data_IF_657207362867
#
_entry.id   IF_657207362867
#
_cell.length_a   1.000
_cell.length_b   1.000
_cell.length_c   1.000
_cell.angle_alpha   90.00
_cell.angle_beta   90.00
_cell.angle_gamma   90.00
#
_symmetry.space_group_name_H-M   'P 1'
#
loop_
_entity.id
_entity.type
_entity.pdbx_description
1 polymer ?
#
# COMPACT_ATOMS: atom_id res chain seq x y z
N UNK A 1 19.64 8.13 -12.11
CA UNK A 1 18.07 7.98 -11.30
C UNK A 1 16.95 7.79 -12.46
N UNK A 2 16.17 6.53 -12.33
CA UNK A 2 15.48 6.55 -13.59
C UNK A 2 14.41 7.04 -13.23
N UNK A 3 13.68 7.84 -14.20
CA UNK A 3 12.34 8.14 -14.13
C UNK A 3 11.23 7.28 -13.63
N UNK A 4 10.84 7.83 -12.06
CA UNK A 4 10.01 6.82 -11.77
C UNK A 4 8.23 7.63 -12.33
N UNK A 5 7.74 6.76 -12.84
CA UNK A 5 6.56 7.20 -14.14
C UNK A 5 5.78 7.74 -12.91
N UNK A 6 4.22 7.82 -13.34
CA UNK A 6 3.28 8.77 -12.73
C UNK A 6 2.70 8.10 -11.44
N UNK A 7 2.38 9.09 -10.64
CA UNK A 7 2.01 8.10 -9.20
C UNK A 7 0.48 7.55 -9.46
N UNK A 8 0.12 6.58 -8.75
CA UNK A 8 -1.49 6.77 -8.41
C UNK A 8 -2.19 7.29 -7.35
N UNK A 9 -3.15 7.94 -7.38
CA UNK A 9 -3.60 8.49 -6.62
C UNK A 9 -5.16 7.96 -6.03
N UNK A 10 -5.54 6.87 -7.28
CA UNK A 10 -6.76 6.50 -6.92
C UNK A 10 -6.71 4.49 -7.04
N UNK A 11 -7.49 3.94 -5.91
CA UNK A 11 -6.77 2.52 -5.76
C UNK A 11 -7.19 1.84 -6.46
N UNK A 12 -8.12 2.34 -7.21
CA UNK A 12 -9.15 1.26 -8.32
C UNK A 12 -7.70 1.08 -9.85
N UNK A 13 -6.39 1.61 -9.61
CA UNK A 13 -6.18 2.19 -10.91
C UNK A 13 -4.49 0.69 -10.30
N UNK A 14 -4.68 0.02 -9.48
CA UNK A 14 -3.69 -0.83 -9.32
C UNK A 14 -4.79 -2.24 -9.70
N UNK A 15 -5.62 -2.17 -9.72
CA UNK A 15 -6.76 -3.50 -10.39
C UNK A 15 -6.26 -3.76 -12.22
N UNK A 16 -5.46 -2.25 -12.37
CA UNK A 16 -4.76 -3.17 -13.79
C UNK A 16 -4.00 -3.83 -14.15
N UNK A 17 -2.97 -4.30 -12.64
CA UNK A 17 -2.34 -5.39 -12.79
C UNK A 17 -2.94 -6.19 -12.42
N UNK A 18 -2.89 -7.98 -12.39
CA UNK A 18 -3.59 -8.84 -12.13
C UNK A 18 -3.25 -9.54 -10.57
N UNK A 19 -3.45 -8.24 -9.88
CA UNK A 19 -3.01 -8.30 -8.40
C UNK A 19 -3.56 -9.61 -7.64
N UNK A 20 -4.62 -10.80 -7.96
CA UNK A 20 -5.07 -11.55 -7.65
C UNK A 20 -4.10 -12.63 -7.61
N UNK A 21 -3.63 -13.27 -8.75
CA UNK A 21 -2.93 -14.18 -9.26
C UNK A 21 -1.55 -13.76 -8.85
N UNK A 22 -1.14 -12.58 -8.52
CA UNK A 22 0.41 -12.08 -7.85
C UNK A 22 0.31 -12.62 -5.95
N UNK A 23 -1.21 -12.37 -5.94
CA UNK A 23 -1.59 -12.79 -4.00
C UNK A 23 -1.49 -14.21 -3.92
N UNK A 24 -1.99 -15.50 -5.12
CA UNK A 24 -1.66 -16.25 -5.15
C UNK A 24 -0.34 -17.18 -5.25
N UNK A 25 0.52 -16.62 -5.97
CA UNK A 25 1.51 -16.52 -6.39
C UNK A 25 2.89 -16.72 -5.51
N UNK A 26 2.40 -15.54 -4.55
CA UNK A 26 3.55 -15.18 -3.86
C UNK A 26 3.21 -15.07 -2.51
N UNK A 27 2.05 -14.70 -2.24
CA UNK A 27 1.60 -14.41 -0.80
C UNK A 27 0.68 -15.63 -0.12
N UNK A 28 0.46 -16.62 -0.64
CA UNK A 28 -0.33 -18.08 -0.16
C UNK A 28 0.40 -18.64 1.25
N UNK A 29 -0.57 -18.88 2.09
CA UNK A 29 0.27 -19.39 3.04
C UNK A 29 0.02 -21.20 3.04
N UNK A 30 0.76 -21.76 2.90
CA UNK A 30 1.05 -23.37 2.37
C UNK A 30 1.00 -23.45 1.05
N UNK A 31 0.11 -24.62 0.58
CA UNK A 31 -0.42 -25.07 -0.55
C UNK A 31 -1.46 -24.05 -1.19
N UNK A 32 -0.69 -24.00 -2.76
CA UNK A 32 -1.40 -22.53 -3.31
C UNK A 32 -2.51 -23.40 -3.94
N UNK A 33 -4.19 -22.87 -3.62
CA UNK A 33 -5.66 -23.58 -4.16
C UNK A 33 -5.55 -23.37 -5.34
N UNK A 34 -6.54 -24.69 -5.64
CA UNK A 34 -6.61 -24.85 -7.25
C UNK A 34 -7.75 -23.70 -8.01
N UNK A 35 -8.43 -23.29 -6.50
CA UNK A 35 -9.20 -22.34 -7.08
C UNK A 35 -9.90 -21.38 -5.52
N UNK A 36 -9.97 -20.03 -5.98
CA UNK A 36 -10.07 -19.66 -4.58
C UNK A 36 -11.52 -18.44 -5.06
N UNK A 37 -12.43 -17.88 -3.92
CA UNK A 37 -13.06 -16.76 -3.79
C UNK A 37 -12.79 -15.25 -3.57
N UNK A 38 -13.48 -14.14 -4.44
CA UNK A 38 -13.14 -13.02 -3.47
C UNK A 38 -13.85 -12.78 -3.22
N UNK A 39 -14.21 -11.50 -2.04
CA UNK A 39 -15.55 -11.20 -1.32
C UNK A 39 -14.60 -9.53 -0.78
N UNK A 40 -15.40 -8.70 -1.26
CA UNK A 40 -14.99 -7.22 -1.35
C UNK A 40 -15.34 -6.28 -0.13
N UNK A 41 -15.22 -5.37 0.48
CA UNK A 41 -15.45 -4.51 1.85
C UNK A 41 -15.51 -5.44 2.80
N UNK A 42 -15.00 -6.53 2.73
CA UNK A 42 -15.53 -7.08 4.43
C UNK A 42 -14.86 -6.93 5.63
N UNK A 43 -15.82 -6.64 6.95
CA UNK A 43 -15.78 -6.08 7.74
C UNK A 43 -15.02 -6.80 9.19
N UNK A 44 -14.40 -6.02 9.28
CA UNK A 44 -13.04 -6.79 10.70
C UNK A 44 -13.19 -6.10 11.97
N UNK A 45 -14.60 -6.05 12.31
CA UNK A 45 -15.22 -5.52 13.46
C UNK A 45 -15.00 -4.23 13.83
N UNK A 46 -14.71 -3.91 14.91
CA UNK A 46 -14.27 -2.64 15.33
C UNK A 46 -12.84 -1.95 14.22
N UNK A 47 -12.08 -2.96 13.74
CA UNK A 47 -10.62 -2.66 13.21
C UNK A 47 -11.06 -1.93 11.65
N UNK A 48 -12.19 -1.69 11.58
CA UNK A 48 -12.84 -1.36 9.90
C UNK A 48 -12.89 -2.30 9.17
N UNK A 49 -13.12 -2.02 7.72
CA UNK A 49 -13.02 -3.10 6.47
C UNK A 49 -11.75 -3.18 6.14
N UNK A 50 -11.56 -4.78 5.38
CA UNK A 50 -10.81 -5.39 4.22
C UNK A 50 -11.11 -5.26 2.93
N UNK A 51 -10.13 -4.18 2.31
CA UNK A 51 -9.97 -3.95 0.75
C UNK A 51 -11.29 -5.54 0.06
N UNK A 52 -9.96 -6.46 -0.27
CA UNK A 52 -11.06 -7.80 -0.49
C UNK A 52 -10.31 -8.37 0.08
N UNK A 53 -11.12 -10.16 0.69
CA UNK A 53 -10.21 -10.87 0.90
C UNK A 53 -10.26 -12.39 -0.28
N UNK A 54 -9.24 -12.95 -0.54
CA UNK A 54 -9.06 -14.05 -1.44
C UNK A 54 -9.46 -15.32 -0.67
N UNK A 55 -10.00 -16.38 -0.61
CA UNK A 55 -10.67 -17.50 0.34
C UNK A 55 -10.25 -19.26 -0.66
N UNK A 56 -10.01 -19.98 0.21
CA UNK A 56 -9.96 -21.36 -0.82
C UNK A 56 -11.40 -21.89 0.13
N UNK A 57 -12.43 -22.25 -0.22
CA UNK A 57 -13.48 -23.11 0.10
C UNK A 57 -12.72 -24.51 0.00
N UNK A 58 -13.93 -25.42 0.64
CA UNK A 58 -13.86 -26.71 0.30
C UNK A 58 -15.52 -26.64 -0.47
N UNK A 59 -15.98 -28.26 -0.88
CA UNK A 59 -17.18 -28.77 -1.58
C UNK A 59 -18.15 -28.05 -0.64
N UNK A 60 -18.61 -28.17 0.92
CA UNK A 60 -19.62 -27.19 1.30
C UNK A 60 -19.55 -26.31 1.87
N UNK A 61 -18.58 -25.26 0.84
CA UNK A 61 -18.23 -23.64 0.83
C UNK A 61 -17.76 -23.25 2.69
N UNK A 62 -16.99 -24.11 3.46
CA UNK A 62 -16.51 -23.41 3.98
C UNK A 62 -14.86 -23.06 3.76
N UNK A 63 -14.51 -22.10 4.64
CA UNK A 63 -13.62 -21.77 4.18
C UNK A 63 -11.82 -22.33 5.19
N UNK A 64 -11.07 -22.83 4.32
CA UNK A 64 -10.18 -23.99 4.57
C UNK A 64 -8.66 -22.79 5.18
N UNK A 65 -8.68 -21.34 4.01
CA UNK A 65 -7.65 -20.71 4.32
C UNK A 65 -8.27 -19.72 3.28
N UNK A 66 -7.53 -18.25 4.25
CA UNK A 66 -7.75 -16.76 3.09
C UNK A 66 -5.99 -16.56 3.29
N UNK A 67 -6.45 -15.10 2.43
CA UNK A 67 -5.57 -13.97 2.57
C UNK A 67 -6.09 -12.72 2.57
N UNK A 68 -5.89 -11.83 2.88
CA UNK A 68 -6.88 -10.20 3.14
C UNK A 68 -5.91 -9.58 2.48
N UNK A 69 -6.68 -8.78 1.45
CA UNK A 69 -5.70 -7.91 0.80
C UNK A 69 -6.31 -6.18 0.87
N UNK A 70 -5.73 -5.30 0.76
CA UNK A 70 -5.56 -3.94 1.18
C UNK A 70 -5.15 -3.13 0.13
N UNK A 71 -5.36 -2.21 -0.45
CA UNK A 71 -4.86 -1.13 -1.37
C UNK A 71 -4.76 -0.34 -1.24
N UNK A 72 -3.18 0.55 -1.10
CA UNK A 72 -3.03 1.81 -1.14
C UNK A 72 -2.52 2.44 -2.51
N UNK A 73 -2.71 2.99 -2.00
CA UNK A 73 -2.01 4.90 -2.81
C UNK A 73 -1.67 6.00 -2.36
N UNK A 74 -1.50 7.35 -3.07
CA UNK A 74 -1.19 8.47 -2.29
C UNK A 74 -2.14 9.25 -2.39
N UNK A 75 -2.51 10.04 -1.41
CA UNK A 75 -3.59 11.08 -1.25
C UNK A 75 -3.48 12.17 -1.53
N UNK A 76 -3.74 13.49 -2.07
CA UNK A 76 -3.57 14.49 -2.39
C UNK A 76 -3.60 15.66 -1.87
N UNK A 77 -3.08 16.83 -1.64
CA UNK A 77 -3.82 18.20 -1.38
C UNK A 77 -3.69 18.97 -2.45
N UNK A 78 -4.47 19.71 -2.20
CA UNK A 78 -5.00 20.81 -3.02
C UNK A 78 -5.98 20.14 -3.91
N UNK A 79 -6.54 20.27 -5.30
CA UNK A 79 -7.40 19.43 -6.44
C UNK A 79 -6.82 19.38 -7.64
N UNK A 80 -7.04 18.61 -8.80
CA UNK A 80 -7.09 18.17 -10.02
C UNK A 80 -8.24 18.13 -10.50
N UNK A 81 -9.52 18.62 -9.35
CA UNK A 81 -11.04 18.98 -10.42
C UNK A 81 -10.88 19.95 -11.06
N UNK A 82 -10.36 20.67 -11.25
CA UNK A 82 -10.41 21.84 -12.53
C UNK A 82 -10.25 21.38 -13.34
N UNK A 83 -9.42 20.99 -13.66
CA UNK A 83 -8.31 20.17 -15.03
C UNK A 83 -9.66 19.54 -15.38
N UNK A 84 -9.66 18.28 -14.40
CA UNK A 84 -10.68 17.38 -14.76
C UNK A 84 -12.28 18.11 -15.28
N UNK A 85 -12.73 19.22 -14.95
CA UNK A 85 -13.69 20.08 -15.38
C UNK A 85 -13.66 20.73 -16.53
N UNK A 86 -12.46 20.98 -17.12
CA UNK A 86 -11.89 21.61 -18.05
C UNK A 86 -12.19 20.90 -19.32
N UNK A 87 -11.27 19.50 -19.33
CA UNK A 87 -11.25 18.25 -20.06
C UNK A 87 -12.90 17.70 -20.23
N UNK A 88 -13.56 17.72 -19.40
CA UNK A 88 -15.35 17.01 -19.92
C UNK A 88 -15.77 17.78 -20.14
N UNK A 89 -15.47 19.37 -20.33
CA UNK A 89 -16.68 20.05 -20.83
C UNK A 89 -15.90 20.88 -21.83
N UNK A 90 -15.15 19.99 -22.55
CA UNK A 90 -13.82 20.95 -23.41
C UNK A 90 -13.43 21.90 -23.45
N UNK A 91 -13.52 22.69 -22.28
CA UNK A 91 -12.83 24.17 -22.14
C UNK A 91 -11.42 23.97 -21.96
N UNK A 92 -10.67 25.42 -22.46
CA UNK A 92 -9.61 25.38 -22.20
C UNK A 92 -9.03 25.32 -20.58
N UNK A 93 -8.25 25.09 -19.86
CA UNK A 93 -7.74 25.21 -18.69
C UNK A 93 -6.71 26.52 -18.62
N UNK A 94 -7.14 27.59 -17.87
CA UNK A 94 -6.85 28.90 -17.58
C UNK A 94 -5.41 28.48 -16.69
N UNK A 95 -5.79 28.02 -16.00
CA UNK A 95 -4.42 27.97 -15.27
C UNK A 95 -4.09 26.12 -14.27
N UNK A 96 -3.20 25.77 -14.33
CA UNK A 96 -2.67 24.35 -13.93
C UNK A 96 -2.88 24.48 -12.49
N UNK A 97 -3.84 23.40 -12.39
CA UNK A 97 -4.22 23.25 -11.30
C UNK A 97 -3.06 23.20 -9.82
N UNK A 98 -3.15 23.63 -8.77
CA UNK A 98 -2.22 23.36 -7.62
C UNK A 98 -2.78 21.95 -6.75
N UNK A 99 -1.90 21.12 -6.60
CA UNK A 99 -2.22 19.69 -5.96
C UNK A 99 -0.37 19.46 -5.88
N UNK A 100 -0.37 18.64 -4.79
CA UNK A 100 1.00 18.04 -4.47
C UNK A 100 0.47 16.48 -3.32
N UNK A 101 1.71 15.33 -3.52
CA UNK A 101 1.09 14.44 -2.90
C UNK A 101 1.54 14.45 -1.18
N UNK A 102 0.45 14.15 -0.59
CA UNK A 102 0.51 13.84 0.65
C UNK A 102 0.89 12.56 1.89
N UNK A 103 1.92 12.20 1.15
CA UNK A 103 2.94 11.26 1.71
C UNK A 103 2.96 11.17 2.99
N UNK A 104 2.98 11.96 3.79
CA UNK A 104 3.63 11.93 5.36
C UNK A 104 1.68 11.61 5.75
N UNK A 105 0.48 12.13 5.11
CA UNK A 105 -1.36 11.68 6.12
C UNK A 105 -0.62 9.98 5.66
N UNK A 106 -0.67 9.63 3.85
CA UNK A 106 -0.47 8.42 4.18
C UNK A 106 0.35 7.30 4.73
N UNK A 107 1.42 7.95 4.65
CA UNK A 107 2.06 6.99 6.17
C UNK A 107 1.75 6.84 7.22
N UNK A 108 1.18 8.00 8.22
CA UNK A 108 0.59 7.86 9.43
C UNK A 108 -0.48 6.76 9.44
N UNK A 109 -1.82 7.31 8.29
CA UNK A 109 -2.54 6.25 8.54
C UNK A 109 -2.69 4.95 8.22
N UNK A 110 -1.63 4.64 7.28
CA UNK A 110 -1.47 3.33 6.71
C UNK A 110 -0.30 2.57 7.64
N UNK A 111 0.37 2.82 7.86
CA UNK A 111 1.16 2.38 8.89
C UNK A 111 0.06 1.50 10.04
N UNK A 112 -0.46 2.35 10.59
CA UNK A 112 -1.19 2.03 12.07
C UNK A 112 -2.29 0.90 11.18
N UNK A 113 -2.98 1.03 9.90
CA UNK A 113 -3.92 0.22 9.55
C UNK A 113 -3.26 -1.08 10.09
N UNK A 114 -2.22 -1.36 9.18
CA UNK A 114 -1.08 -2.61 8.57
C UNK A 114 -0.89 -2.95 10.06
N UNK A 115 -0.72 -2.01 11.48
CA UNK A 115 -0.27 -2.94 12.57
C UNK A 115 -1.76 -3.71 12.90
N UNK A 116 -2.86 -2.95 13.15
CA UNK A 116 -3.83 -3.59 13.76
C UNK A 116 -4.31 -4.33 12.93
N UNK A 117 -4.69 -4.42 11.51
CA UNK A 117 -5.32 -5.43 11.04
C UNK A 117 -4.03 -6.77 10.87
N UNK A 118 -2.92 -6.13 10.67
CA UNK A 118 -1.47 -7.45 10.67
C UNK A 118 -1.62 -8.13 12.08
N UNK A 119 -1.53 -7.47 13.01
CA UNK A 119 -1.97 -8.47 14.50
C UNK A 119 -3.05 -9.21 14.27
N UNK A 120 -4.11 -9.29 13.74
CA UNK A 120 -5.14 -10.30 13.56
C UNK A 120 -4.41 -11.21 12.40
N UNK A 121 -3.93 -11.32 11.67
CA UNK A 121 -2.88 -11.82 10.71
C UNK A 121 -2.09 -13.02 11.22
N UNK A 122 -1.38 -12.26 12.18
CA UNK A 122 -0.05 -13.22 12.66
C UNK A 122 -1.27 -14.15 14.31
N UNK A 123 -2.06 -14.12 14.53
CA UNK A 123 -2.76 -14.94 15.69
C UNK A 123 -3.69 -15.71 14.57
N UNK A 124 -4.22 -15.32 13.49
CA UNK A 124 -4.70 -16.29 12.71
C UNK A 124 -4.04 -17.44 11.56
N UNK A 125 -2.82 -17.19 11.60
CA UNK A 125 -1.88 -17.80 10.80
C UNK A 125 -2.21 -17.58 9.19
N UNK A 126 -2.96 -16.41 9.13
CA UNK A 126 -3.07 -15.78 7.63
C UNK A 126 -1.78 -14.60 7.89
N UNK A 127 -2.33 -14.34 6.18
CA UNK A 127 -1.26 -12.62 5.71
C UNK A 127 -2.77 -12.01 5.61
N UNK A 128 -2.22 -10.57 5.49
CA UNK A 128 -2.41 -9.60 5.08
C UNK A 128 -1.32 -8.72 3.66
N UNK A 129 -1.84 -8.63 2.76
CA UNK A 129 -1.28 -8.22 1.36
C UNK A 129 -1.80 -6.85 1.28
N UNK A 130 -0.67 -5.58 1.36
CA UNK A 130 -0.18 -4.59 1.15
C UNK A 130 -0.09 -4.00 -0.60
N UNK A 131 -1.20 -3.92 -1.27
CA UNK A 131 -0.85 -3.54 -2.83
C UNK A 131 -0.77 -1.97 -2.79
N UNK A 132 0.69 -1.90 -3.02
CA UNK A 132 1.38 -0.32 -4.01
C UNK A 132 2.18 -0.33 -4.68
N UNK A 133 2.43 1.29 -5.21
CA UNK A 133 3.67 1.36 -5.88
C UNK A 133 4.49 1.28 -5.13
N UNK A 134 5.99 1.19 -5.79
CA UNK A 134 7.26 1.35 -5.81
C UNK A 134 7.32 2.39 -4.81
N UNK A 135 7.10 3.64 -5.45
CA UNK A 135 7.21 4.83 -4.67
C UNK A 135 6.68 5.09 -3.12
N UNK A 136 5.61 4.32 -3.21
CA UNK A 136 4.95 4.56 -1.67
C UNK A 136 5.88 3.35 -0.29
N UNK A 137 5.87 2.47 -1.58
CA UNK A 137 7.00 1.33 -0.61
C UNK A 137 8.56 1.54 -0.10
N UNK A 138 8.91 2.80 -0.88
CA UNK A 138 10.08 3.55 -0.68
C UNK A 138 9.74 4.49 0.32
N UNK A 139 9.07 5.30 0.20
CA UNK A 139 8.48 6.44 1.08
C UNK A 139 8.41 5.75 2.92
N UNK A 140 8.10 4.23 2.65
CA UNK A 140 7.90 3.54 4.36
C UNK A 140 8.85 3.21 4.25
N UNK A 141 9.66 2.72 3.73
CA UNK A 141 10.81 2.17 4.11
C UNK A 141 12.06 3.50 4.29
N UNK A 142 11.67 4.40 3.82
CA UNK A 142 12.17 6.07 4.57
C UNK A 142 12.13 6.56 6.15
N UNK A 143 11.27 6.11 6.62
CA UNK A 143 10.55 6.61 7.35
C UNK A 143 10.56 5.01 8.75
N UNK A 144 10.17 4.30 8.48
CA UNK A 144 10.36 2.72 9.13
C UNK A 144 11.44 1.95 8.62
N UNK A 145 12.47 1.66 9.60
CA UNK A 145 13.36 0.48 9.41
C UNK A 145 12.60 -0.91 9.23
N UNK A 146 11.93 -0.77 8.58
CA UNK A 146 11.05 -2.51 8.46
C UNK A 146 12.28 -3.65 8.29
N UNK A 147 12.04 -4.80 8.81
CA UNK A 147 13.02 -5.82 8.86
C UNK A 147 12.25 -6.78 7.72
N UNK A 148 13.29 -7.06 6.68
CA UNK A 148 12.33 -8.08 5.92
C UNK A 148 12.84 -8.90 6.00
N UNK A 149 11.78 -10.48 6.13
CA UNK A 149 11.76 -11.58 6.52
C UNK A 149 10.98 -12.09 5.13
N UNK A 150 11.67 -13.65 4.94
CA UNK A 150 10.89 -14.87 3.69
C UNK A 150 9.62 -14.56 3.59
N UNK A 151 8.74 -14.28 2.99
CA UNK A 151 7.39 -14.26 2.91
C UNK A 151 6.80 -15.70 3.04
N UNK A 152 7.07 -17.22 3.60
CA UNK A 152 6.93 -18.01 4.11
C UNK A 152 6.77 -18.03 5.55
N UNK A 153 7.32 -17.05 5.82
CA UNK A 153 7.80 -16.80 8.05
C UNK A 153 7.24 -15.38 8.04
N UNK A 154 6.34 -14.55 6.98
CA UNK A 154 5.82 -13.14 7.13
C UNK A 154 4.12 -13.26 7.41
N UNK A 155 3.71 -12.15 8.16
CA UNK A 155 2.48 -12.32 8.05
C UNK A 155 1.54 -11.03 7.49
N UNK A 156 3.04 -10.24 6.90
CA UNK A 156 2.78 -8.78 6.19
C UNK A 156 3.10 -9.10 4.74
N UNK A 157 3.07 -9.24 3.72
CA UNK A 157 3.49 -8.70 2.51
C UNK A 157 2.83 -7.56 1.74
N UNK A 158 4.37 -6.53 1.44
CA UNK A 158 4.06 -5.78 0.27
C UNK A 158 3.97 -6.58 -1.24
N UNK A 159 3.36 -6.11 -2.25
CA UNK A 159 3.60 -6.18 -3.65
C UNK A 159 3.55 -4.83 -4.21
N UNK A 160 4.61 -4.77 -4.39
CA UNK A 160 5.13 -4.04 -5.13
C UNK A 160 4.87 -3.79 -6.56
N UNK A 161 4.62 -2.69 -6.59
CA UNK A 161 4.02 -2.33 -8.34
C UNK A 161 5.14 -0.92 -9.18
N UNK A 162 5.18 -1.59 -9.97
CA UNK A 162 6.33 -0.01 -10.39
C UNK A 162 5.33 0.32 -12.28
N UNK A 163 5.28 1.61 -12.09
CA UNK A 163 4.78 2.51 -13.77
C UNK A 163 5.82 2.11 -14.97
N UNK A 164 5.40 1.13 -15.72
CA UNK A 164 6.47 1.22 -16.96
C UNK A 164 5.84 1.60 -18.12
N UNK A 165 6.80 2.36 -18.47
CA UNK A 165 5.82 3.23 -19.93
C UNK A 165 6.02 1.79 -21.21
N UNK A 166 4.83 1.66 -21.81
CA UNK A 166 4.66 0.77 -23.34
C UNK A 166 5.23 1.84 -23.95
N UNK A 167 5.68 1.03 -25.20
CA UNK A 167 5.64 1.78 -26.52
C UNK A 167 4.61 2.52 -27.18
N UNK A 168 3.49 2.52 -26.85
CA UNK A 168 2.37 3.20 -27.24
C UNK A 168 2.51 4.23 -26.28
N UNK A 169 2.91 4.64 -25.60
CA UNK A 169 3.22 6.01 -24.45
C UNK A 169 2.64 5.64 -23.35
N UNK A 170 1.83 4.60 -23.13
CA UNK A 170 0.60 4.70 -22.27
C UNK A 170 1.38 3.68 -21.12
N UNK A 171 1.36 3.73 -19.54
CA UNK A 171 2.03 3.29 -18.14
C UNK A 171 0.87 2.03 -17.95
N UNK A 172 1.99 1.01 -17.69
CA UNK A 172 1.05 0.10 -17.47
C UNK A 172 2.00 -0.36 -15.95
N UNK A 173 1.18 -1.05 -14.60
CA UNK A 173 2.06 -1.53 -13.57
C UNK A 173 2.43 -3.08 -13.74
N UNK A 174 3.77 -3.30 -13.46
CA UNK A 174 4.19 -4.62 -13.50
C UNK A 174 4.99 -4.65 -12.34
N UNK A 175 4.76 -5.93 -11.37
CA UNK A 175 5.08 -6.44 -10.27
C UNK A 175 6.90 -6.68 -10.39
N UNK A 176 7.71 -5.54 -9.27
CA UNK A 176 8.75 -5.32 -8.93
C UNK A 176 9.09 -6.56 -8.16
N UNK A 177 8.85 -6.98 -6.87
CA UNK A 177 8.77 -7.50 -5.67
C UNK A 177 7.59 -7.70 -4.67
N UNK A 178 7.70 -8.98 -4.29
CA UNK A 178 7.03 -9.05 -3.16
C UNK A 178 8.02 -9.07 -1.86
N UNK A 179 7.73 -8.69 -0.64
CA UNK A 179 8.41 -7.91 0.27
C UNK A 179 7.84 -8.41 1.74
N UNK A 180 8.21 -9.48 2.47
CA UNK A 180 7.77 -9.84 3.84
C UNK A 180 8.31 -9.15 4.67
N UNK A 181 7.16 -9.27 5.59
CA UNK A 181 7.71 -8.73 7.01
C UNK A 181 7.19 -9.22 8.15
N UNK A 182 6.86 -9.70 9.28
CA UNK A 182 6.24 -9.83 10.91
C UNK A 182 5.86 -8.90 11.06
N UNK A 183 4.43 -8.57 11.54
CA UNK A 183 3.90 -7.67 12.61
C UNK A 183 4.81 -7.25 13.19
N UNK A 184 5.64 -8.01 14.55
CA UNK A 184 6.41 -7.61 15.91
C UNK A 184 7.89 -6.72 14.33
N UNK A 185 8.53 -7.02 13.64
CA UNK A 185 9.55 -5.95 13.06
C UNK A 185 8.73 -4.68 12.73
N UNK A 186 7.65 -4.89 12.34
CA UNK A 186 6.75 -3.51 11.88
C UNK A 186 6.48 -2.58 12.71
N UNK A 187 6.15 -3.10 14.01
CA UNK A 187 6.24 -2.38 15.06
C UNK A 187 6.74 -1.87 15.80
N UNK A 188 8.21 -2.32 15.69
CA UNK A 188 9.10 -2.54 16.22
C UNK A 188 10.36 -1.34 15.38
N UNK A 189 10.28 -1.28 14.28
CA UNK A 189 10.91 -0.73 13.28
C UNK A 189 10.21 0.91 12.98
N UNK A 190 8.62 0.88 14.01
CA UNK A 190 8.16 2.07 14.18
C UNK A 190 8.45 3.09 15.58
N UNK A 191 8.73 1.85 16.54
CA UNK A 191 9.00 2.28 18.16
C UNK A 191 10.11 2.34 18.27
N UNK A 192 11.13 2.28 17.92
CA UNK A 192 12.57 2.13 18.09
C UNK A 192 13.29 3.71 16.66
N UNK A 193 12.29 3.82 15.94
CA UNK A 193 12.61 4.78 14.84
C UNK A 193 14.14 5.65 15.54
N UNK A 194 14.62 5.94 14.62
CA UNK A 194 15.49 7.10 15.46
C UNK A 194 15.63 8.38 15.82
N UNK A 195 15.46 8.90 16.60
CA UNK A 195 14.72 10.20 17.77
C UNK A 195 16.07 11.74 16.78
N UNK A 196 14.91 12.48 15.69
CA UNK A 196 15.61 13.83 15.34
C UNK A 196 17.09 14.71 16.34
N UNK A 197 17.71 15.02 16.06
CA UNK A 197 18.80 15.83 16.91
C UNK A 197 17.95 17.26 17.32
N UNK A 198 17.97 16.82 18.77
CA UNK A 198 17.64 18.05 19.65
C UNK A 198 18.40 19.27 19.41
N UNK A 199 19.60 19.04 19.12
CA UNK A 199 19.78 20.75 18.53
C UNK A 199 19.88 21.35 17.73
N UNK A 200 19.51 20.39 15.83
CA UNK A 200 19.17 20.60 14.74
C UNK A 200 17.71 21.09 14.58
N UNK A 201 16.95 20.84 16.28
CA UNK A 201 15.76 21.11 16.27
C UNK A 201 15.97 22.33 16.79
N UNK A 202 16.66 22.52 17.88
CA UNK A 202 16.72 24.22 18.54
C UNK A 202 17.00 25.06 18.08
N UNK A 203 17.99 24.99 16.51
CA UNK A 203 18.40 25.93 16.10
C UNK A 203 17.29 26.11 15.57
N UNK A 204 16.65 25.19 14.73
CA UNK A 204 14.87 25.67 14.23
C UNK A 204 13.99 26.73 14.77
N UNK A 205 13.79 26.02 15.84
CA UNK A 205 13.15 26.81 16.96
C UNK A 205 13.58 28.40 17.25
N UNK A 206 15.05 28.40 17.81
CA UNK A 206 15.45 30.04 17.82
C UNK A 206 15.33 30.72 16.71
N UNK A 207 15.74 29.98 15.04
CA UNK A 207 15.17 31.13 14.04
C UNK A 207 13.70 31.18 13.99
N UNK A 208 13.13 30.80 14.68
CA UNK A 208 11.29 30.89 14.47
C UNK A 208 10.85 31.95 15.46
N UNK A 209 11.69 32.48 16.74
CA UNK A 209 11.56 33.25 17.71
C UNK A 209 12.25 34.69 17.75
N UNK A 210 13.15 35.15 17.22
CA UNK A 210 14.01 35.85 16.43
C UNK A 210 13.51 36.20 15.19
#
# INVERSE_FOLDING_TARGET
MTAKGPVCVCPNRLYEANIFKDVIKHCWPGRKPASYKVAYEVSLSSLGKIDCVLAQTDSANNIIQFVSVELQTVDITGSYFPAYNAFINSKRLDKRPVYNFNWRNVYKRYIMQLIFKGFSHHHWGTKIVAVMQDVLVDKLWEVGRFQETPIKDSNIVFLSYRMKKKSNGRYHLKLIRPIGTRHMDLMNGILYAKAPSKDLFIDKVLKRLG
#
